data_IF_310540969075
#
_entry.id   IF_310540969075
#
_cell.length_a   1.000
_cell.length_b   1.000
_cell.length_c   1.000
_cell.angle_alpha   90.00
_cell.angle_beta   90.00
_cell.angle_gamma   90.00
#
_symmetry.space_group_name_H-M   'P 1'
#
loop_
_entity.id
_entity.type
_entity.pdbx_description
1 polymer ?
#
# COMPACT_ATOMS: atom_id res chain seq x y z
N UNK A 1 -2.42 -14.13 0.34
CA UNK A 1 -0.95 -14.17 0.20
C UNK A 1 -0.87 -12.56 0.03
N UNK A 2 0.99 -12.34 0.15
CA UNK A 2 1.04 -11.20 0.07
C UNK A 2 2.23 -11.11 -0.89
N UNK A 3 2.07 -10.38 -2.11
CA UNK A 3 3.27 -10.31 -3.37
C UNK A 3 3.67 -11.44 -3.76
N UNK A 4 3.03 -12.33 -4.12
CA UNK A 4 3.29 -13.22 -4.30
C UNK A 4 4.31 -14.56 -3.43
N UNK A 5 4.55 -14.12 -2.37
CA UNK A 5 5.26 -14.65 -1.29
C UNK A 5 4.51 -16.56 -1.50
N UNK A 6 5.47 -17.09 -1.69
CA UNK A 6 4.79 -18.95 -1.50
C UNK A 6 4.27 -19.25 -2.98
N UNK A 7 3.79 -18.38 -3.48
CA UNK A 7 3.26 -18.43 -5.53
C UNK A 7 4.09 -17.68 -6.78
N UNK A 8 5.22 -17.65 -6.57
CA UNK A 8 6.15 -16.81 -7.20
C UNK A 8 6.05 -17.00 -8.50
N UNK A 9 5.25 -17.97 -9.40
CA UNK A 9 5.05 -17.64 -10.87
C UNK A 9 3.83 -17.57 -10.91
N UNK A 10 2.53 -17.31 -10.27
CA UNK A 10 1.76 -17.19 -10.02
C UNK A 10 1.24 -16.84 -11.70
N UNK A 11 1.83 -15.66 -11.89
CA UNK A 11 1.38 -15.03 -12.66
C UNK A 11 0.96 -15.83 -14.23
N UNK A 12 1.97 -16.72 -14.40
CA UNK A 12 2.05 -17.65 -15.37
C UNK A 12 1.69 -19.45 -15.40
N UNK A 13 1.48 -19.58 -13.92
CA UNK A 13 1.44 -20.77 -13.62
C UNK A 13 0.44 -21.11 -12.68
N UNK A 14 -0.43 -21.83 -13.98
CA UNK A 14 -1.76 -22.64 -13.78
C UNK A 14 -1.88 -23.34 -12.35
N UNK A 15 -0.94 -24.06 -11.85
CA UNK A 15 -1.26 -25.21 -10.83
C UNK A 15 -1.31 -24.06 -9.26
N UNK A 16 -0.41 -22.67 -9.68
CA UNK A 16 -0.59 -21.63 -8.38
C UNK A 16 -1.69 -20.72 -8.20
N UNK A 17 -1.96 -20.57 -9.69
CA UNK A 17 -3.69 -19.73 -9.62
C UNK A 17 -4.63 -20.51 -9.29
N UNK A 18 -4.69 -22.05 -9.68
CA UNK A 18 -5.94 -22.85 -9.25
C UNK A 18 -5.47 -23.05 -7.69
N UNK A 19 -4.51 -22.94 -6.99
CA UNK A 19 -4.52 -23.30 -5.64
C UNK A 19 -4.96 -22.01 -4.84
N UNK A 20 -4.34 -21.13 -5.32
CA UNK A 20 -5.10 -19.41 -4.55
C UNK A 20 -6.21 -19.34 -5.15
N UNK A 21 -6.86 -19.81 -6.11
CA UNK A 21 -8.81 -19.74 -6.08
C UNK A 21 -9.01 -20.60 -4.92
N UNK A 22 -8.48 -21.82 -5.05
CA UNK A 22 -9.22 -22.76 -4.13
C UNK A 22 -9.32 -21.91 -2.51
N UNK A 23 -8.25 -21.29 -2.34
CA UNK A 23 -8.03 -21.32 -1.06
C UNK A 23 -9.20 -20.02 -0.73
N UNK A 24 -9.18 -18.87 -1.99
CA UNK A 24 -10.28 -17.93 -1.82
C UNK A 24 -12.23 -18.87 -1.93
N UNK A 25 -12.13 -19.81 -2.25
CA UNK A 25 -13.17 -20.47 -2.20
C UNK A 25 -13.47 -21.00 -1.27
N UNK A 26 -12.48 -21.61 0.04
CA UNK A 26 -12.10 -22.37 0.79
C UNK A 26 -12.75 -21.21 1.67
N UNK A 27 -12.13 -19.76 1.74
CA UNK A 27 -12.28 -18.86 2.72
C UNK A 27 -13.97 -18.74 2.54
N UNK A 28 -14.27 -18.51 1.56
CA UNK A 28 -15.93 -18.14 1.33
C UNK A 28 -16.57 -19.23 1.86
N UNK A 29 -16.40 -20.57 1.64
CA UNK A 29 -16.95 -21.49 2.21
C UNK A 29 -17.19 -21.42 3.79
N UNK A 30 -16.18 -21.22 4.28
CA UNK A 30 -15.75 -21.02 5.82
C UNK A 30 -16.80 -19.70 6.25
N UNK A 31 -16.33 -18.57 5.72
CA UNK A 31 -17.41 -17.20 6.18
C UNK A 31 -17.64 -16.40 4.99
N UNK A 32 -18.97 -16.47 4.28
CA UNK A 32 -19.37 -16.14 3.12
C UNK A 32 -19.75 -14.34 2.95
N UNK A 33 -19.35 -14.16 4.49
CA UNK A 33 -19.55 -12.92 4.61
C UNK A 33 -18.26 -11.73 4.97
N UNK A 34 -17.52 -12.51 4.98
CA UNK A 34 -15.82 -11.66 4.87
C UNK A 34 -15.76 -11.50 3.33
N UNK A 35 -15.07 -10.64 2.94
CA UNK A 35 -14.70 -10.00 1.90
C UNK A 35 -13.04 -10.65 1.66
N UNK A 36 -12.40 -11.15 0.65
CA UNK A 36 -10.99 -11.93 0.57
C UNK A 36 -10.08 -11.16 -0.86
N UNK A 37 -8.72 -10.62 -0.10
CA UNK A 37 -8.00 -10.62 -1.21
C UNK A 37 -6.88 -11.65 -1.25
N UNK A 38 -6.99 -12.78 -2.19
CA UNK A 38 -6.36 -13.68 -2.87
C UNK A 38 -4.56 -13.68 -2.56
N UNK A 39 -4.60 -12.24 -3.22
CA UNK A 39 -2.77 -11.92 -3.52
C UNK A 39 -2.83 -10.70 -3.47
N UNK A 40 -1.87 -10.06 -2.43
CA UNK A 40 -1.85 -8.74 -2.14
C UNK A 40 -0.97 -7.74 -3.14
N UNK A 41 -1.24 -6.47 -3.71
CA UNK A 41 -0.38 -5.59 -4.03
C UNK A 41 -0.24 -6.22 -5.58
N UNK A 42 -0.35 -7.55 -6.36
CA UNK A 42 -0.03 -7.71 -7.90
C UNK A 42 -0.59 -9.51 -7.72
N UNK A 43 -0.25 -9.73 -9.22
CA UNK A 43 -1.24 -10.60 -9.70
C UNK A 43 -1.79 -11.56 -9.17
N UNK A 44 -2.93 -10.55 -9.19
CA UNK A 44 -4.37 -11.37 -8.52
C UNK A 44 -4.89 -12.45 -9.76
N UNK A 45 -5.83 -13.12 -8.85
CA UNK A 45 -6.55 -14.11 -9.34
C UNK A 45 -7.66 -13.70 -8.74
N UNK A 46 -8.90 -14.56 -8.64
CA UNK A 46 -10.36 -14.51 -8.11
C UNK A 46 -10.22 -13.43 -6.76
N UNK A 47 -10.99 -12.55 -6.72
CA UNK A 47 -10.23 -11.86 -5.47
C UNK A 47 -11.74 -11.03 -5.18
N UNK A 48 -12.33 -10.22 -4.05
CA UNK A 48 -12.93 -9.54 -3.31
C UNK A 48 -12.81 -8.08 -3.95
N UNK A 49 -11.13 -7.70 -3.76
CA UNK A 49 -10.61 -6.57 -3.91
C UNK A 49 -9.56 -6.41 -5.04
N UNK A 50 -9.35 -5.63 -5.85
CA UNK A 50 -7.92 -5.22 -6.54
C UNK A 50 -6.96 -4.18 -5.70
N UNK A 51 -6.15 -4.87 -5.19
CA UNK A 51 -5.41 -4.22 -4.21
C UNK A 51 -4.07 -3.90 -4.78
N UNK A 52 -3.32 -2.71 -4.62
CA UNK A 52 -1.88 -2.24 -4.85
C UNK A 52 -1.16 -1.62 -4.16
N UNK A 53 0.60 -1.96 -4.16
CA UNK A 53 1.22 -1.32 -3.64
C UNK A 53 1.83 -0.12 -4.54
N UNK A 54 2.01 0.78 -3.74
CA UNK A 54 2.76 1.76 -4.33
C UNK A 54 3.57 3.25 -3.64
N UNK A 55 4.86 2.70 -3.75
CA UNK A 55 5.92 3.57 -2.83
C UNK A 55 6.13 4.78 -3.56
N UNK A 56 5.34 5.40 -4.29
CA UNK A 56 5.61 6.48 -4.85
C UNK A 56 6.11 7.65 -4.41
N UNK A 57 7.06 8.43 -4.86
CA UNK A 57 7.51 9.48 -3.63
C UNK A 57 7.14 10.47 -3.15
N UNK A 58 6.26 10.91 -3.85
CA UNK A 58 4.97 12.24 -3.24
C UNK A 58 3.74 11.93 -3.70
N UNK A 59 3.24 12.65 -3.91
CA UNK A 59 1.61 12.94 -4.70
C UNK A 59 1.48 13.25 -5.84
N UNK A 60 2.44 14.05 -6.02
CA UNK A 60 2.30 14.26 -7.22
C UNK A 60 2.75 12.65 -8.67
N UNK A 61 3.88 12.01 -7.70
CA UNK A 61 4.18 10.76 -8.50
C UNK A 61 2.82 9.64 -8.24
N UNK A 62 2.27 10.01 -7.48
CA UNK A 62 1.01 9.20 -7.29
C UNK A 62 0.14 9.38 -8.29
N UNK A 63 -0.14 10.77 -8.32
CA UNK A 63 -1.11 11.32 -9.44
C UNK A 63 -0.72 10.67 -11.01
N UNK A 64 0.48 10.90 -11.22
CA UNK A 64 0.89 10.37 -12.76
C UNK A 64 0.37 8.87 -12.81
N UNK A 65 0.85 7.90 -12.26
CA UNK A 65 0.34 6.40 -11.99
C UNK A 65 -1.24 6.24 -11.68
N UNK A 66 -2.21 7.43 -10.89
CA UNK A 66 -3.13 6.56 -10.43
C UNK A 66 -4.74 7.63 -11.34
N UNK A 67 -4.03 8.70 -11.74
CA UNK A 67 -4.90 8.75 -12.82
C UNK A 67 -5.34 8.93 -14.25
N UNK A 68 -4.55 7.86 -14.74
CA UNK A 68 -5.16 6.86 -15.88
C UNK A 68 -5.25 5.49 -15.11
N UNK A 69 -6.78 5.26 -14.80
CA UNK A 69 -6.99 3.64 -14.75
C UNK A 69 -6.52 2.81 -15.43
N UNK A 70 -6.67 2.19 -16.12
CA UNK A 70 -6.29 1.32 -17.76
C UNK A 70 -4.82 1.25 -17.62
N UNK A 71 -3.89 2.44 -17.63
CA UNK A 71 -2.24 2.01 -17.44
C UNK A 71 -2.16 1.99 -16.27
N UNK A 72 -2.86 2.03 -15.25
CA UNK A 72 -2.82 1.57 -13.37
C UNK A 72 -2.63 0.29 -13.35
N UNK A 73 -3.79 -0.29 -14.48
CA UNK A 73 -4.51 -1.87 -14.11
C UNK A 73 -3.13 -2.73 -15.05
N UNK A 74 -2.44 -2.39 -16.06
CA UNK A 74 -1.41 -2.94 -16.77
C UNK A 74 -0.32 -3.41 -16.09
N UNK A 75 0.35 -2.20 -14.84
CA UNK A 75 1.30 -3.26 -14.36
C UNK A 75 1.61 -2.32 -13.12
N UNK A 76 2.03 -3.03 -12.18
CA UNK A 76 2.25 -2.07 -10.71
C UNK A 76 3.57 -1.69 -11.19
N UNK A 77 3.87 -0.24 -9.70
CA UNK A 77 4.92 0.15 -9.44
C UNK A 77 5.88 -0.45 -9.57
N UNK A 78 6.45 -2.05 -9.45
CA UNK A 78 7.44 -2.60 -9.66
C UNK A 78 7.25 -3.86 -10.85
N UNK A 79 6.73 -3.44 -12.02
CA UNK A 79 6.66 -3.43 -13.39
C UNK A 79 5.97 -5.24 -13.48
N UNK A 80 5.43 -5.47 -12.11
CA UNK A 80 4.37 -6.86 -12.08
C UNK A 80 2.88 -6.63 -12.92
N UNK A 81 2.73 -7.38 -13.55
CA UNK A 81 0.97 -7.73 -13.61
C UNK A 81 0.09 -7.43 -12.63
N UNK A 82 -0.74 -6.72 -12.71
CA UNK A 82 -1.75 -6.54 -11.63
C UNK A 82 -2.60 -7.76 -11.14
N UNK A 83 -2.66 -8.39 -12.76
CA UNK A 83 -3.75 -9.41 -12.43
C UNK A 83 -3.07 -10.80 -12.85
N UNK A 84 -2.77 -11.70 -12.86
CA UNK A 84 -2.21 -12.94 -13.09
C UNK A 84 -2.69 -13.27 -14.72
N UNK A 85 -2.11 -13.97 -15.72
CA UNK A 85 -2.40 -14.06 -16.56
C UNK A 85 -4.00 -14.99 -16.95
N UNK A 86 -5.21 -14.37 -17.63
CA UNK A 86 -6.37 -15.47 -17.53
C UNK A 86 -7.01 -14.79 -16.84
N UNK A 87 -6.83 -13.64 -16.06
CA UNK A 87 -7.40 -12.62 -14.65
C UNK A 87 -7.60 -11.24 -14.94
N UNK A 88 -8.64 -10.62 -15.01
CA UNK A 88 -8.72 -9.25 -15.48
C UNK A 88 -9.40 -8.55 -13.85
N UNK A 89 -9.32 -6.80 -13.81
CA UNK A 89 -10.38 -6.27 -13.53
C UNK A 89 -11.70 -6.55 -14.23
N UNK A 90 -12.34 -6.60 -12.93
CA UNK A 90 -14.04 -6.67 -13.19
C UNK A 90 -15.10 -4.92 -12.40
N UNK A 91 -14.11 -4.62 -12.10
CA UNK A 91 -15.34 -3.28 -11.06
C UNK A 91 -14.73 -3.74 -9.61
N UNK A 92 -13.86 -4.57 -9.08
CA UNK A 92 -13.53 -4.78 -7.70
C UNK A 92 -13.01 -3.48 -6.93
N UNK A 93 -13.55 -3.02 -5.90
CA UNK A 93 -13.09 -1.87 -4.77
C UNK A 93 -11.57 -1.66 -5.40
N UNK A 94 -10.95 -0.52 -5.32
CA UNK A 94 -9.36 -0.57 -5.76
C UNK A 94 -8.98 -0.05 -4.13
N UNK A 95 -7.88 -1.13 -3.74
CA UNK A 95 -7.35 -0.57 -2.09
C UNK A 95 -5.83 -0.53 -2.53
N UNK A 96 -5.21 0.62 -2.03
CA UNK A 96 -3.79 1.04 -1.50
C UNK A 96 -3.29 0.33 -0.86
N UNK A 97 -3.10 -1.00 -0.93
CA UNK A 97 -2.53 -1.70 0.80
C UNK A 97 -1.84 -1.40 1.30
N UNK A 98 -0.23 -0.92 0.06
CA UNK A 98 1.06 -0.70 1.13
C UNK A 98 1.15 0.51 0.12
N UNK A 99 1.21 1.97 1.17
CA UNK A 99 2.36 2.85 0.38
C UNK A 99 2.77 3.59 0.98
N UNK A 100 3.68 4.56 0.98
CA UNK A 100 4.28 5.67 1.80
C UNK A 100 5.95 5.39 2.12
N UNK A 101 6.25 4.23 2.96
CA UNK A 101 7.09 3.38 3.31
C UNK A 101 8.63 4.10 3.35
N UNK A 102 8.24 5.95 4.19
CA UNK A 102 9.28 7.32 4.07
C UNK A 102 10.05 7.13 5.48
N UNK A 103 11.04 6.68 5.27
CA UNK A 103 12.08 6.43 6.26
C UNK A 103 12.41 7.90 7.02
N UNK A 104 12.30 8.26 8.37
CA UNK A 104 12.46 8.99 8.92
C UNK A 104 13.37 8.40 10.92
N UNK A 105 14.14 9.30 11.28
CA UNK A 105 14.45 8.83 12.46
C UNK A 105 15.73 10.17 12.43
N UNK A 106 15.35 10.47 14.07
CA UNK A 106 16.44 11.41 14.58
C UNK A 106 17.74 11.21 14.88
N UNK A 107 18.03 9.76 15.01
CA UNK A 107 19.81 9.25 14.56
C UNK A 107 19.59 8.61 13.40
N UNK A 108 19.52 8.56 12.73
CA UNK A 108 19.60 7.37 11.26
C UNK A 108 21.18 6.97 11.70
N UNK A 109 21.14 5.47 11.41
CA UNK A 109 22.41 4.90 10.93
C UNK A 109 22.33 4.54 9.24
N UNK A 110 23.91 4.47 8.85
CA UNK A 110 23.84 3.68 7.82
C UNK A 110 22.88 2.71 7.14
N UNK A 111 22.54 1.86 8.07
CA UNK A 111 21.30 0.87 7.70
C UNK A 111 19.81 0.78 7.79
N UNK A 112 19.61 2.22 8.17
CA UNK A 112 18.63 2.62 7.96
C UNK A 112 17.57 2.95 6.74
N UNK A 113 16.57 1.99 6.00
CA UNK A 113 15.59 2.37 5.02
C UNK A 113 14.87 2.55 5.40
N UNK A 114 13.66 2.65 3.97
CA UNK A 114 12.33 2.97 3.58
C UNK A 114 12.51 2.72 2.26
N UNK A 115 11.36 2.08 1.90
CA UNK A 115 10.75 1.95 0.55
C UNK A 115 10.54 3.27 -0.49
N UNK A 116 10.43 4.18 -0.10
CA UNK A 116 9.99 5.40 -0.70
C UNK A 116 11.92 6.30 -0.76
N UNK A 117 11.75 7.26 0.51
CA UNK A 117 12.77 8.12 0.88
C UNK A 117 13.22 7.54 2.16
N UNK A 118 14.64 8.16 1.98
CA UNK A 118 14.83 8.61 3.64
C UNK A 118 15.12 10.08 3.71
N UNK A 119 14.00 10.82 4.92
CA UNK A 119 14.01 12.85 4.99
C UNK A 119 14.81 12.37 6.32
N UNK A 120 15.70 13.87 5.96
CA UNK A 120 16.63 14.59 6.80
C UNK A 120 16.12 14.95 8.03
N UNK A 121 14.99 15.73 8.26
CA UNK A 121 14.80 16.72 9.12
C UNK A 121 12.50 16.08 9.15
N UNK A 122 12.40 16.39 10.28
CA UNK A 122 10.99 16.35 10.28
C UNK A 122 10.09 17.01 9.36
N UNK A 123 10.58 18.28 9.40
CA UNK A 123 9.78 19.36 8.32
C UNK A 123 9.53 19.09 6.94
N UNK A 124 10.80 18.22 6.41
CA UNK A 124 10.81 17.18 5.43
C UNK A 124 9.87 16.12 5.31
N UNK A 125 9.90 15.78 6.63
CA UNK A 125 9.30 14.28 6.89
C UNK A 125 7.70 14.80 6.98
N UNK A 126 6.93 15.51 7.71
CA UNK A 126 5.87 16.07 7.18
C UNK A 126 5.56 16.25 6.41
N UNK A 127 6.03 16.75 5.09
CA UNK A 127 5.84 17.57 3.70
C UNK A 127 5.48 16.79 3.54
N UNK A 128 6.20 15.44 3.00
CA UNK A 128 6.10 14.04 2.50
C UNK A 128 5.01 13.67 2.20
N UNK A 129 4.52 13.59 3.56
CA UNK A 129 3.32 12.76 4.61
C UNK A 129 2.11 13.50 4.09
N UNK A 130 2.08 14.84 3.90
CA UNK A 130 1.08 15.71 3.75
C UNK A 130 0.79 15.61 2.47
N UNK A 131 1.83 15.63 1.55
CA UNK A 131 1.82 15.73 0.12
C UNK A 131 0.74 14.07 -0.46
N UNK A 132 1.37 12.91 0.31
CA UNK A 132 0.94 11.59 -0.17
C UNK A 132 -0.26 11.42 0.47
N UNK A 133 -0.72 11.62 1.90
CA UNK A 133 -2.21 11.33 2.55
C UNK A 133 -3.26 13.01 1.69
N UNK A 134 -2.44 13.70 1.02
CA UNK A 134 -3.57 14.76 0.79
C UNK A 134 -4.15 14.65 -0.90
N UNK A 135 -2.76 13.51 -1.82
CA UNK A 135 -3.51 13.11 -2.91
C UNK A 135 -4.65 11.80 -2.64
N UNK A 136 -4.20 11.15 -1.98
CA UNK A 136 -5.12 9.55 -1.86
C UNK A 136 -6.80 10.27 -1.48
N UNK A 137 -6.82 11.01 -0.22
CA UNK A 137 -7.72 11.40 0.10
C UNK A 137 -8.41 11.87 -0.92
N UNK A 138 -8.03 12.55 -1.66
CA UNK A 138 -8.98 13.30 -2.71
C UNK A 138 -9.46 12.53 -4.19
N UNK A 139 -8.49 11.21 -4.22
CA UNK A 139 -8.58 10.99 -5.41
C UNK A 139 -9.66 9.59 -4.99
N UNK A 140 -10.71 9.72 -5.55
CA UNK A 140 -11.67 9.00 -5.58
C UNK A 140 -11.99 7.30 -5.92
N UNK A 141 -10.88 6.90 -6.62
CA UNK A 141 -10.82 5.61 -7.08
C UNK A 141 -10.12 4.51 -6.45
N UNK A 142 -9.30 5.60 -5.05
CA UNK A 142 -9.06 4.78 -4.27
C UNK A 142 -9.99 4.61 -3.02
N UNK A 143 -10.64 3.32 -2.64
CA UNK A 143 -11.48 3.07 -1.79
C UNK A 143 -11.45 2.91 -0.21
N UNK A 144 -10.13 2.75 -0.09
CA UNK A 144 -9.01 2.06 1.12
C UNK A 144 -7.59 2.20 1.06
N UNK A 145 -7.39 1.97 2.10
CA UNK A 145 -5.32 2.34 1.59
C UNK A 145 -4.70 2.00 3.23
N UNK A 146 -3.92 1.88 3.24
CA UNK A 146 -2.83 1.12 4.36
C UNK A 146 -1.71 1.86 4.33
N UNK A 147 -1.11 2.68 5.29
CA UNK A 147 0.09 3.05 5.14
C UNK A 147 1.08 2.24 5.66
N UNK A 148 2.60 2.16 5.13
CA UNK A 148 3.82 1.26 5.59
C UNK A 148 4.58 2.32 6.10
N UNK A 149 4.94 2.38 7.70
CA UNK A 149 3.94 1.09 8.34
C UNK A 149 3.80 2.13 9.69
N UNK A 150 3.17 1.27 10.61
CA UNK A 150 2.60 2.13 11.73
C UNK A 150 3.87 2.33 12.51
N UNK A 151 4.72 1.32 12.87
CA UNK A 151 5.67 1.07 13.37
C UNK A 151 7.18 0.50 12.93
N UNK A 152 8.62 1.40 12.93
CA UNK A 152 9.62 0.88 12.88
C UNK A 152 9.86 -0.46 13.32
N UNK A 153 10.54 -1.38 12.20
CA UNK A 153 10.86 -2.67 12.35
C UNK A 153 12.87 -3.24 11.90
N UNK A 154 13.24 -2.84 13.21
CA UNK A 154 14.56 -3.01 13.46
C UNK A 154 14.94 -1.51 12.44
N UNK A 155 15.98 -2.17 11.08
CA UNK A 155 16.15 -0.67 10.73
C UNK A 155 15.25 -0.40 9.21
N UNK A 156 14.26 -0.98 9.43
CA UNK A 156 13.59 -0.08 8.63
C UNK A 156 12.43 0.82 9.39
N UNK A 157 12.99 2.09 9.34
CA UNK A 157 12.53 3.39 9.76
C UNK A 157 11.41 3.79 9.28
N UNK A 158 10.57 3.34 8.68
CA UNK A 158 9.30 4.15 7.89
C UNK A 158 8.09 4.08 8.73
N UNK A 159 8.26 3.71 10.19
CA UNK A 159 6.83 3.91 10.88
C UNK A 159 6.60 5.14 11.33
N UNK A 160 5.39 5.36 11.44
CA UNK A 160 4.92 6.55 12.21
C UNK A 160 5.29 6.70 13.20
N UNK A 161 5.53 5.75 14.14
CA UNK A 161 5.94 5.43 15.60
C UNK A 161 7.53 4.93 15.18
N UNK A 162 8.26 5.13 16.11
CA UNK A 162 9.56 4.49 16.70
C UNK A 162 9.74 2.90 16.74
N UNK A 163 10.04 2.01 17.06
CA UNK A 163 10.41 0.94 17.21
C UNK A 163 9.87 0.69 18.82
N UNK A 164 9.91 1.63 19.48
CA UNK A 164 9.56 1.74 21.07
C UNK A 164 8.10 2.02 20.94
N UNK A 165 7.45 2.10 19.87
CA UNK A 165 6.34 2.67 19.39
C UNK A 165 6.14 4.35 20.40
N UNK A 166 7.00 5.14 20.30
CA UNK A 166 7.33 6.60 20.39
C UNK A 166 6.58 7.80 18.99
N UNK A 167 6.11 8.34 19.06
CA UNK A 167 5.69 8.94 17.74
C UNK A 167 6.85 9.88 17.57
N UNK A 168 7.21 9.59 16.04
CA UNK A 168 8.42 10.49 15.72
C UNK A 168 8.21 11.99 15.47
N UNK A 169 6.79 12.07 15.39
CA UNK A 169 6.79 14.24 15.28
C UNK A 169 5.31 14.06 16.38
N UNK A 170 5.27 15.17 16.45
CA UNK A 170 3.93 15.67 16.79
C UNK A 170 2.58 14.87 16.91
N UNK A 171 2.06 14.28 17.67
CA UNK A 171 0.67 13.49 17.48
C UNK A 171 -0.27 14.62 16.71
N UNK A 172 -0.49 15.31 16.94
CA UNK A 172 -1.19 16.73 16.53
C UNK A 172 -0.96 16.99 14.57
N UNK A 173 0.48 17.06 14.60
CA UNK A 173 0.80 16.77 12.75
C UNK A 173 0.52 15.59 12.62
N UNK A 174 0.41 14.52 13.57
CA UNK A 174 0.18 13.22 12.75
C UNK A 174 -1.47 12.89 12.10
N UNK A 175 -2.35 13.54 13.34
CA UNK A 175 -3.67 13.50 13.30
C UNK A 175 -3.99 14.83 12.03
N UNK A 176 -3.36 16.03 11.69
CA UNK A 176 -3.97 16.48 10.44
C UNK A 176 -3.41 15.94 9.27
N UNK A 177 -2.63 15.51 9.33
CA UNK A 177 -1.88 14.47 8.04
C UNK A 177 -3.02 13.39 7.74
N UNK A 178 -3.70 12.68 8.66
CA UNK A 178 -4.41 11.58 8.50
C UNK A 178 -6.18 12.36 8.26
N UNK A 179 -6.15 13.20 8.99
CA UNK A 179 -7.80 13.05 8.92
C UNK A 179 -7.63 14.84 8.42
N UNK A 180 -7.02 15.39 8.87
CA UNK A 180 -7.23 16.96 7.93
C UNK A 180 -7.10 17.75 9.50
N UNK A 181 -7.01 19.34 8.92
CA UNK A 181 -7.48 19.81 10.49
C UNK A 181 -8.77 19.99 10.81
N UNK A 182 -9.77 19.75 12.12
CA UNK A 182 -10.86 20.01 12.21
C UNK A 182 -10.68 21.65 12.46
N UNK A 183 -11.17 21.86 11.37
CA UNK A 183 -11.83 23.49 10.75
C UNK A 183 -13.58 23.65 11.59
N UNK A 184 -13.50 23.21 12.47
CA UNK A 184 -14.99 23.07 13.03
C UNK A 184 -14.86 23.43 14.76
N UNK A 185 -14.92 24.99 15.19
CA UNK A 185 -15.76 25.27 15.93
C UNK A 185 -16.07 26.72 14.92
#
# INVERSE_FOLDING_TARGET
>A
LNESWGVRNIEQNAAQQRYAVSLYHFIKMMDSTRWVSTNDGWEQVTTDFCTLHDYSFDGKALSSRWDDLDALLQSSAQDRMIFASGYQYTGQPILLTEFGGVAFKTNQSKKDWGYCAIEKNEASYIRRLTSLFSYIKTNRRIQGYCYTQFTDVMQETNGLLSIRREPKIAIDAIRAILFGTDDSE
#
